data_IF_846024330228
#
_entry.id   IF_846024330228
#
_cell.length_a   1.000
_cell.length_b   1.000
_cell.length_c   1.000
_cell.angle_alpha   90.00
_cell.angle_beta   90.00
_cell.angle_gamma   90.00
#
_symmetry.space_group_name_H-M   'P 1'
#
loop_
_entity.id
_entity.type
_entity.pdbx_description
1 polymer ?
#
# COMPACT_ATOMS: atom_id res chain seq x y z
N UNK A 1 -12.04 -28.70 -11.53
CA UNK A 1 -11.14 -28.28 -11.43
C UNK A 1 -11.95 -26.56 -12.02
N UNK A 2 -11.91 -25.71 -11.54
CA UNK A 2 -13.06 -24.58 -12.19
C UNK A 2 -11.88 -23.22 -12.79
N UNK A 3 -12.36 -23.09 -13.76
CA UNK A 3 -11.50 -21.96 -14.36
C UNK A 3 -11.75 -20.95 -14.16
N UNK A 4 -11.41 -19.87 -12.91
CA UNK A 4 -11.78 -19.06 -12.75
C UNK A 4 -11.27 -17.92 -14.15
N UNK A 5 -12.24 -17.79 -15.12
CA UNK A 5 -11.85 -16.45 -15.86
C UNK A 5 -11.87 -15.04 -15.24
N UNK A 6 -10.64 -14.78 -14.95
CA UNK A 6 -10.36 -13.43 -14.26
C UNK A 6 -11.06 -12.41 -15.41
N UNK A 7 -11.45 -11.34 -14.70
CA UNK A 7 -12.39 -10.86 -15.59
C UNK A 7 -10.99 -9.13 -15.72
N UNK A 8 -11.33 -9.30 -17.50
CA UNK A 8 -10.58 -7.90 -18.03
C UNK A 8 -10.02 -7.01 -17.50
N UNK A 9 -10.73 -6.47 -16.32
CA UNK A 9 -10.12 -5.55 -15.19
C UNK A 9 -8.74 -6.12 -14.19
N UNK A 10 -8.64 -7.56 -14.14
CA UNK A 10 -7.94 -8.24 -13.51
C UNK A 10 -6.73 -8.36 -14.18
N UNK A 11 -7.07 -8.69 -15.72
CA UNK A 11 -5.83 -8.88 -16.52
C UNK A 11 -4.94 -7.19 -16.74
N UNK A 12 -5.60 -5.91 -16.81
CA UNK A 12 -5.73 -5.34 -17.16
C UNK A 12 -4.37 -4.49 -15.76
N UNK A 13 -4.96 -5.00 -14.47
CA UNK A 13 -4.47 -4.29 -13.67
C UNK A 13 -3.06 -5.14 -13.51
N UNK A 14 -3.18 -6.14 -13.68
CA UNK A 14 -1.77 -7.07 -14.20
C UNK A 14 -0.46 -6.85 -14.81
N UNK A 15 -1.20 -6.69 -16.01
CA UNK A 15 -0.07 -5.69 -17.01
C UNK A 15 0.41 -4.51 -16.60
N UNK A 16 0.08 -3.70 -16.13
CA UNK A 16 0.49 -2.24 -15.33
C UNK A 16 1.43 -2.70 -14.34
N UNK A 17 0.91 -2.96 -13.23
CA UNK A 17 1.87 -3.80 -12.13
C UNK A 17 3.19 -4.55 -12.53
N UNK A 18 2.92 -5.51 -13.15
CA UNK A 18 3.72 -6.71 -13.86
C UNK A 18 5.07 -5.93 -14.84
N UNK A 19 4.61 -4.54 -15.56
CA UNK A 19 5.99 -4.18 -16.59
C UNK A 19 7.11 -3.95 -15.39
N UNK A 20 8.21 -4.62 -16.07
CA UNK A 20 9.61 -4.53 -14.83
C UNK A 20 9.86 -2.82 -15.15
N UNK A 21 9.30 -2.21 -16.25
CA UNK A 21 9.58 -0.34 -15.95
C UNK A 21 8.89 0.34 -14.59
N UNK A 22 7.90 -0.87 -14.39
CA UNK A 22 7.06 0.44 -13.32
C UNK A 22 7.71 -0.43 -12.06
N UNK A 23 7.75 -1.62 -12.31
CA UNK A 23 8.52 -2.86 -10.47
C UNK A 23 9.67 -1.90 -10.30
N UNK A 24 10.43 -1.31 -11.04
CA UNK A 24 12.02 -1.00 -10.86
C UNK A 24 11.84 0.81 -10.59
N UNK A 25 11.40 1.36 -11.41
CA UNK A 25 10.97 2.97 -11.17
C UNK A 25 10.33 2.98 -9.94
N UNK A 26 9.49 2.09 -9.09
CA UNK A 26 8.54 2.14 -8.02
C UNK A 26 9.70 2.04 -6.83
N UNK A 27 10.29 0.88 -6.79
CA UNK A 27 11.55 0.36 -6.44
C UNK A 27 12.52 1.59 -6.06
N UNK A 28 12.78 2.03 -7.29
CA UNK A 28 14.09 3.22 -7.22
C UNK A 28 13.94 4.35 -6.33
N UNK A 29 12.74 4.78 -6.81
CA UNK A 29 11.76 6.26 -6.20
C UNK A 29 11.40 6.37 -5.36
N UNK A 30 11.00 5.24 -4.88
CA UNK A 30 10.17 4.87 -3.40
C UNK A 30 10.66 4.13 -2.14
N UNK A 31 11.40 3.15 -2.92
CA UNK A 31 12.52 2.44 -1.70
C UNK A 31 11.59 1.01 -1.46
N UNK A 32 10.54 0.84 -2.03
CA UNK A 32 10.39 -0.45 -1.70
C UNK A 32 9.02 -0.28 -0.71
N UNK A 33 8.43 1.01 -0.17
CA UNK A 33 7.38 1.17 0.41
C UNK A 33 6.52 1.89 -0.21
N UNK A 34 4.92 1.89 -0.22
CA UNK A 34 3.83 2.02 -0.68
C UNK A 34 3.56 3.14 -2.01
N UNK A 35 2.81 3.41 -3.02
CA UNK A 35 2.84 4.36 -3.58
C UNK A 35 1.31 4.66 -3.77
N UNK A 36 1.11 5.71 -2.34
CA UNK A 36 0.50 6.63 -2.64
C UNK A 36 0.70 7.87 -3.15
N UNK A 37 -0.74 9.10 -3.19
CA UNK A 37 0.12 10.39 -3.33
C UNK A 37 0.15 10.88 -2.10
N UNK A 38 1.32 11.95 -1.95
CA UNK A 38 1.97 11.74 -0.45
C UNK A 38 1.35 13.08 -0.08
N UNK A 39 1.08 13.60 1.34
CA UNK A 39 0.66 14.65 1.79
C UNK A 39 1.57 16.04 1.52
N UNK A 40 1.94 16.21 0.42
CA UNK A 40 3.07 17.67 0.96
C UNK A 40 2.79 18.92 1.82
N UNK A 41 4.01 19.48 2.72
CA UNK A 41 3.67 20.59 3.09
C UNK A 41 4.50 21.95 2.57
N UNK A 42 5.25 21.45 1.69
CA UNK A 42 6.02 22.86 1.17
C UNK A 42 6.74 21.82 -0.70
N UNK A 43 7.46 22.80 -1.42
CA UNK A 43 8.07 22.31 -2.97
C UNK A 43 9.48 21.24 -2.36
N UNK A 44 10.08 21.52 -1.22
CA UNK A 44 11.20 21.07 -0.91
C UNK A 44 10.77 19.49 0.00
N UNK A 45 9.47 19.18 0.15
CA UNK A 45 9.35 18.11 1.15
C UNK A 45 9.64 16.73 0.28
N UNK A 46 10.17 15.88 1.15
CA UNK A 46 10.62 14.37 0.53
C UNK A 46 9.57 13.77 0.59
N UNK A 47 9.49 13.05 -0.57
CA UNK A 47 8.85 12.15 -1.57
C UNK A 47 8.04 11.16 -0.12
N UNK A 48 9.05 10.46 0.07
CA UNK A 48 9.08 9.77 1.36
C UNK A 48 8.46 9.96 2.82
N UNK A 49 8.48 11.76 3.07
CA UNK A 49 7.57 11.88 4.00
C UNK A 49 6.08 12.09 4.25
N UNK A 50 6.23 12.53 2.31
CA UNK A 50 4.89 12.99 2.17
C UNK A 50 4.05 11.78 2.08
N UNK A 51 4.60 10.67 1.82
CA UNK A 51 3.74 9.29 1.61
C UNK A 51 3.81 8.63 3.09
N UNK A 52 4.64 8.62 3.81
CA UNK A 52 4.13 8.41 5.19
C UNK A 52 3.09 9.31 5.60
N UNK A 53 3.17 10.62 5.28
CA UNK A 53 1.56 11.16 6.01
C UNK A 53 0.41 10.72 5.43
N UNK A 54 0.11 10.54 4.49
CA UNK A 54 -0.59 9.60 3.81
C UNK A 54 -1.69 8.91 4.59
N UNK A 55 -0.55 7.64 5.01
CA UNK A 55 -0.52 6.59 5.61
C UNK A 55 -0.99 6.74 7.18
N UNK A 56 -0.31 7.89 7.76
CA UNK A 56 -0.88 8.57 9.06
C UNK A 56 -2.34 9.02 9.09
N UNK A 57 -2.39 9.55 7.74
CA UNK A 57 -3.82 10.00 7.83
C UNK A 57 -4.55 9.49 7.65
N UNK A 58 -4.71 8.12 6.70
CA UNK A 58 -5.63 7.54 6.68
C UNK A 58 -5.83 6.75 8.23
N UNK A 59 -4.92 6.48 8.69
CA UNK A 59 -4.51 5.79 10.13
C UNK A 59 -5.43 6.56 10.83
N UNK A 60 -5.26 8.17 10.93
CA UNK A 60 -5.92 8.59 11.92
C UNK A 60 -7.66 8.91 11.96
N UNK A 61 -7.98 8.49 10.75
CA UNK A 61 -9.57 8.14 10.54
C UNK A 61 -9.82 6.64 11.19
N UNK A 62 -8.88 5.75 11.69
CA UNK A 62 -9.28 4.49 11.93
C UNK A 62 -9.27 4.75 13.74
N UNK A 63 -10.12 4.38 14.30
CA UNK A 63 -10.66 4.29 15.84
C UNK A 63 -10.84 2.61 16.47
N UNK A 64 -10.51 2.69 17.43
CA UNK A 64 -10.05 1.30 18.24
C UNK A 64 -9.57 -0.01 17.40
N UNK A 65 -8.53 0.51 16.75
CA UNK A 65 -7.45 -0.27 16.62
C UNK A 65 -6.48 -1.04 18.04
N UNK A 66 -5.86 -2.28 18.11
CA UNK A 66 -5.01 -3.31 18.96
C UNK A 66 -4.51 -4.30 18.31
N UNK A 67 -4.15 -4.84 19.77
CA UNK A 67 -3.84 -6.25 19.69
C UNK A 67 -4.80 -7.32 18.59
N UNK A 68 -5.73 -7.38 19.60
CA UNK A 68 -6.69 -8.63 18.46
C UNK A 68 -7.47 -7.71 17.25
N UNK A 69 -7.11 -6.62 16.82
CA UNK A 69 -7.75 -6.48 15.67
C UNK A 69 -7.35 -7.16 14.29
N UNK A 70 -8.06 -7.46 13.66
CA UNK A 70 -8.13 -7.46 12.20
C UNK A 70 -7.77 -6.96 10.89
N UNK A 71 -7.16 -6.40 10.72
CA UNK A 71 -7.21 -5.20 8.63
C UNK A 71 -6.99 -6.16 7.95
N UNK A 72 -7.74 -5.64 7.22
CA UNK A 72 -7.38 -5.88 5.71
C UNK A 72 -6.85 -4.71 4.88
N UNK A 73 -5.55 -5.15 4.25
CA UNK A 73 -5.09 -3.91 3.36
C UNK A 73 -5.07 -4.37 1.97
N UNK A 74 -6.46 -3.94 0.87
CA UNK A 74 -6.66 -4.49 -0.09
C UNK A 74 -5.77 -3.11 -1.17
N UNK A 75 -5.13 -3.69 -2.09
CA UNK A 75 -4.35 -3.37 -2.91
C UNK A 75 -2.62 -2.60 -1.74
N UNK A 76 -2.12 -3.71 -1.26
CA UNK A 76 -1.55 -3.70 -0.37
C UNK A 76 0.16 -2.70 -1.52
N UNK A 77 0.01 -3.10 -2.17
CA UNK A 77 1.66 -3.11 -3.05
C UNK A 77 2.35 -4.34 -2.00
N UNK A 78 3.21 -3.09 -1.92
CA UNK A 78 4.64 -3.41 -0.89
C UNK A 78 4.31 -3.64 0.43
N UNK A 79 3.30 -3.37 0.93
CA UNK A 79 3.11 -3.56 2.25
C UNK A 79 3.27 -2.68 3.16
N UNK A 80 3.91 -1.54 2.87
CA UNK A 80 4.39 -0.27 3.76
C UNK A 80 3.44 0.18 4.86
N UNK A 81 1.34 0.46 4.27
CA UNK A 81 0.85 0.35 5.16
C UNK A 81 -0.11 -0.68 6.35
N UNK A 82 0.13 -1.74 5.75
CA UNK A 82 0.21 -3.07 6.44
C UNK A 82 1.15 -3.09 7.76
N UNK A 83 2.51 -3.24 7.21
CA UNK A 83 3.92 -3.09 8.40
C UNK A 83 3.71 -1.72 9.30
N UNK A 84 3.68 -0.82 8.42
CA UNK A 84 2.78 0.51 9.45
C UNK A 84 1.88 0.09 10.43
N UNK A 85 0.55 -0.05 10.51
CA UNK A 85 -0.45 -0.85 10.93
C UNK A 85 0.10 -1.88 12.31
N UNK A 86 0.75 -2.38 11.70
CA UNK A 86 1.38 -4.28 12.53
C UNK A 86 2.18 -3.58 13.31
N UNK A 87 3.05 -2.31 12.95
CA UNK A 87 4.01 -2.04 14.73
C UNK A 87 3.46 -1.59 15.18
N UNK A 88 2.64 -0.57 15.04
CA UNK A 88 2.11 0.52 15.71
C UNK A 88 1.16 0.14 16.60
N UNK A 89 0.33 -0.84 16.16
CA UNK A 89 -0.93 -1.30 17.18
C UNK A 89 -0.75 -2.81 17.34
N UNK A 90 0.37 -3.65 17.14
CA UNK A 90 0.68 -4.74 17.25
C UNK A 90 -0.47 -5.76 16.88
N UNK A 91 -1.31 -5.04 15.63
CA UNK A 91 -2.47 -6.29 15.30
C UNK A 91 -2.36 -7.20 13.98
N UNK A 92 -2.91 -7.64 13.38
CA UNK A 92 -2.83 -8.70 12.53
C UNK A 92 -3.61 -7.97 11.09
N UNK A 93 -2.29 -7.35 10.22
CA UNK A 93 -2.90 -7.34 8.92
C UNK A 93 -2.98 -8.57 7.71
N UNK A 94 -4.20 -8.35 7.20
CA UNK A 94 -3.87 -9.24 5.99
C UNK A 94 -3.53 -8.49 4.40
N UNK A 95 -2.61 -8.26 4.15
CA UNK A 95 -2.22 -7.88 2.90
C UNK A 95 -2.62 -8.86 1.49
N UNK A 96 -3.60 -8.10 0.65
CA UNK A 96 -4.05 -8.41 -0.52
C UNK A 96 -3.36 -7.81 -1.81
N UNK A 97 -2.94 -7.98 -2.37
CA UNK A 97 -2.52 -7.69 -3.91
C UNK A 97 -3.14 -8.90 -5.25
N UNK A 98 -2.95 -8.02 -6.27
CA UNK A 98 -3.27 -8.62 -7.45
C UNK A 98 -1.75 -9.19 -8.30
#
# INVERSE_FOLDING_TARGET
MSDKSYSGVVEKAREYYNSDDADNFYYDVWGGEDIHIGLYQGPEDPIRAASQRTVEKMDSCLSNLGKESKVLDAGAGFGGAARYLAKKYGCQVVALNL
#
